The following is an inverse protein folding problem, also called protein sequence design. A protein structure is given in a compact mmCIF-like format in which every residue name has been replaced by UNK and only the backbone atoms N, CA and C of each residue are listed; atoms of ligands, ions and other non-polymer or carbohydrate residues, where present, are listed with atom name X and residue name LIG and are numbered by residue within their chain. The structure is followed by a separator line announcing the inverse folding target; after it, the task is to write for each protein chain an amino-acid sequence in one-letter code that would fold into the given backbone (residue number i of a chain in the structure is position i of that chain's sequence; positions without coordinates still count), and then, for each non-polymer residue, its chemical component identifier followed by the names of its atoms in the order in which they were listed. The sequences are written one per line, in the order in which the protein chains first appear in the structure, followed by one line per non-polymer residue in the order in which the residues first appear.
data_IF_210310309971
#
_entry.id   IF_210310309971
#
_cell.length_a   1.000
_cell.length_b   1.000
_cell.length_c   1.000
_cell.angle_alpha   90.00
_cell.angle_beta   90.00
_cell.angle_gamma   90.00
#
_symmetry.space_group_name_H-M   'P 1'
#
loop_
_entity.id
_entity.type
_entity.pdbx_description
1 polymer ?
#
# COMPACT_ATOMS: atom_id res chain seq x y z
N UNK A 1 12.64 -19.46 10.65
CA UNK A 1 10.90 -18.73 10.16
C UNK A 1 11.01 -17.72 9.59
N UNK A 2 12.17 -17.02 9.58
CA UNK A 2 12.23 -15.58 8.74
C UNK A 2 11.63 -15.75 7.07
N UNK A 3 12.84 -16.46 6.75
CA UNK A 3 12.32 -16.76 4.85
C UNK A 3 10.96 -17.12 4.40
N UNK A 4 10.17 -17.75 5.36
CA UNK A 4 8.74 -17.92 5.37
C UNK A 4 7.97 -16.84 5.52
N UNK A 5 8.10 -16.32 6.12
CA UNK A 5 7.64 -14.92 6.66
C UNK A 5 7.66 -13.82 5.47
N UNK A 6 8.92 -13.79 4.77
CA UNK A 6 9.69 -12.94 4.11
C UNK A 6 8.78 -13.08 2.67
N UNK A 7 9.03 -14.85 1.97
CA UNK A 7 8.22 -14.84 1.01
C UNK A 7 6.51 -14.70 1.32
N UNK A 8 5.93 -14.45 2.15
CA UNK A 8 4.54 -13.94 2.27
C UNK A 8 4.68 -13.09 2.65
N UNK A 9 5.38 -11.84 2.79
CA UNK A 9 5.56 -10.60 2.78
C UNK A 9 5.05 -10.05 1.28
N UNK A 10 6.04 -10.66 0.30
CA UNK A 10 6.32 -10.02 -0.65
C UNK A 10 5.25 -10.77 -1.95
N UNK A 11 4.78 -11.86 -1.40
CA UNK A 11 3.81 -12.40 -2.12
C UNK A 11 2.35 -11.31 -1.75
N UNK A 12 2.31 -11.20 -0.76
CA UNK A 12 1.40 -10.10 -0.40
C UNK A 12 1.39 -8.45 -0.80
N UNK A 13 2.76 -8.16 -0.45
CA UNK A 13 3.10 -6.79 -1.74
C UNK A 13 2.99 -6.72 -2.91
N UNK A 14 3.06 -8.26 -3.88
CA UNK A 14 2.75 -8.18 -5.25
C UNK A 14 1.84 -7.75 -5.72
N UNK A 15 -0.05 -8.58 -4.53
CA UNK A 15 -1.13 -8.88 -4.89
C UNK A 15 -1.23 -7.14 -4.59
N UNK A 16 -0.91 -6.61 -3.43
CA UNK A 16 -1.59 -5.71 -2.89
C UNK A 16 -1.17 -4.02 -4.55
N UNK A 17 -0.01 -3.97 -4.64
CA UNK A 17 0.81 -3.50 -5.49
C UNK A 17 0.01 -3.24 -7.15
N UNK A 18 -0.16 -4.76 -7.22
CA UNK A 18 -0.97 -5.12 -8.39
C UNK A 18 -2.58 -4.52 -8.32
N UNK A 19 -3.48 -4.65 -7.17
CA UNK A 19 -4.46 -4.16 -7.07
C UNK A 19 -4.49 -2.56 -7.00
N UNK A 20 -3.91 -1.86 -6.52
CA UNK A 20 -3.46 -0.49 -6.67
C UNK A 20 -3.04 -0.10 -7.74
N UNK A 21 -2.45 -0.54 -8.54
CA UNK A 21 -2.64 -0.83 -10.09
C UNK A 21 -3.53 -0.77 -11.05
N UNK A 22 -3.95 -1.83 -10.96
CA UNK A 22 -5.31 -2.01 -11.46
C UNK A 22 -6.17 -0.61 -11.35
N UNK A 23 -6.48 -0.44 -10.30
CA UNK A 23 -7.76 0.75 -9.94
C UNK A 23 -7.46 2.14 -10.17
N UNK A 24 -6.29 1.94 -10.74
CA UNK A 24 -5.81 4.06 -10.52
C UNK A 24 -5.67 4.06 -12.38
N UNK A 25 -4.22 3.18 -12.85
CA UNK A 25 -4.28 3.13 -13.90
C UNK A 25 -5.14 2.59 -15.26
N UNK A 26 -5.46 1.00 -14.72
CA UNK A 26 -6.31 0.22 -16.14
C UNK A 26 -8.09 0.85 -16.02
N UNK A 27 -8.27 1.12 -14.54
CA UNK A 27 -9.69 1.88 -14.56
C UNK A 27 -10.26 2.67 -14.85
N UNK A 28 -8.88 3.69 -14.51
CA UNK A 28 -8.95 4.97 -15.40
C UNK A 28 -8.52 5.36 -17.09
N UNK A 29 -8.29 4.11 -17.27
CA UNK A 29 -8.17 4.08 -18.98
C UNK A 29 -9.76 3.62 -19.54
N UNK A 30 -10.19 2.53 -18.57
CA UNK A 30 -11.70 1.90 -19.40
C UNK A 30 -12.84 3.11 -19.54
N UNK A 31 -12.60 4.24 -18.44
CA UNK A 31 -13.37 5.50 -18.90
C UNK A 31 -12.83 5.95 -19.92
N UNK A 32 -12.06 6.09 -20.71
CA UNK A 32 -11.97 6.98 -21.59
C UNK A 32 -12.68 6.05 -23.14
N UNK A 33 -12.75 4.79 -22.57
CA UNK A 33 -13.47 3.90 -23.97
C UNK A 33 -14.74 3.67 -23.54
N UNK A 34 -14.94 3.61 -22.22
CA UNK A 34 -16.63 3.09 -22.33
C UNK A 34 -17.77 4.15 -21.68
N UNK A 35 -18.29 4.08 -21.53
CA UNK A 35 -19.92 4.90 -20.94
C UNK A 35 -19.41 4.76 -19.53
N UNK A 36 -19.46 6.12 -18.75
CA UNK A 36 -19.19 6.39 -17.68
C UNK A 36 -20.00 5.33 -16.60
N UNK A 37 -21.26 5.12 -16.91
CA UNK A 37 -22.54 4.54 -16.02
C UNK A 37 -21.93 3.22 -15.99
N UNK A 38 -21.72 2.70 -17.05
CA UNK A 38 -21.36 1.12 -17.47
C UNK A 38 -20.23 1.13 -16.72
N UNK A 39 -19.20 1.80 -16.21
CA UNK A 39 -17.68 1.88 -15.88
C UNK A 39 -18.04 1.70 -14.74
N UNK A 40 -19.22 2.76 -14.13
CA UNK A 40 -19.29 2.84 -12.31
C UNK A 40 -19.75 1.50 -11.54
N UNK A 41 -20.76 0.75 -12.75
CA UNK A 41 -21.48 -0.05 -12.34
C UNK A 41 -20.60 -1.26 -11.62
N UNK A 42 -19.70 -1.49 -12.93
CA UNK A 42 -18.76 -2.56 -12.59
C UNK A 42 -17.78 -2.48 -11.20
N UNK A 43 -17.28 -1.11 -11.67
CA UNK A 43 -16.29 -0.12 -10.42
C UNK A 43 -17.26 -0.69 -8.80
N UNK A 44 -18.23 -0.97 -8.66
CA UNK A 44 -19.23 -1.30 -7.49
C UNK A 44 -19.53 -2.45 -7.44
N UNK A 45 -19.46 -3.62 -8.49
CA UNK A 45 -19.75 -4.40 -8.52
C UNK A 45 -18.30 -5.77 -8.14
N UNK A 46 -17.13 -4.98 -8.56
CA UNK A 46 -16.05 -5.68 -8.30
C UNK A 46 -15.50 -5.29 -6.95
N UNK A 47 -16.01 -3.89 -6.34
CA UNK A 47 -15.04 -3.61 -5.59
C UNK A 47 -15.81 -4.01 -4.28
N UNK A 48 -17.08 -4.13 -4.04
CA UNK A 48 -17.45 -4.82 -2.85
C UNK A 48 -17.47 -6.47 -2.69
N UNK A 49 -16.97 -6.89 -4.11
CA UNK A 49 -16.51 -8.60 -3.50
C UNK A 49 -15.13 -8.18 -3.16
N UNK A 50 -14.10 -7.77 -3.69
CA UNK A 50 -12.67 -7.25 -3.69
C UNK A 50 -12.62 -6.67 -2.06
N UNK A 51 -13.06 -5.89 -1.56
CA UNK A 51 -13.05 -5.27 -0.47
C UNK A 51 -12.76 -6.31 0.84
N UNK A 52 -13.16 -7.62 0.97
CA UNK A 52 -12.65 -8.06 1.98
C UNK A 52 -11.14 -9.02 1.26
N UNK A 53 -11.35 -9.44 0.17
CA UNK A 53 -9.88 -10.24 -0.07
C UNK A 53 -9.04 -9.18 0.32
N UNK A 54 -8.93 -7.85 -0.36
CA UNK A 54 -7.94 -6.75 -0.37
C UNK A 54 -7.63 -6.33 1.22
N UNK A 55 -8.43 -6.42 1.94
CA UNK A 55 -8.49 -5.93 3.30
C UNK A 55 -7.70 -6.97 4.11
N UNK A 56 -8.18 -8.23 3.48
CA UNK A 56 -7.17 -9.69 4.62
C UNK A 56 -5.91 -9.26 3.82
N UNK A 57 -5.57 -9.39 2.50
CA UNK A 57 -4.34 -9.14 2.18
C UNK A 57 -3.21 -8.14 2.80
N UNK A 58 -4.23 -7.02 3.14
CA UNK A 58 -3.57 -5.65 3.57
C UNK A 58 -2.83 -5.90 4.66
N UNK A 59 -4.12 -6.49 5.84
CA UNK A 59 -3.69 -6.84 7.03
C UNK A 59 -2.38 -7.95 7.10
N UNK A 60 -2.78 -9.14 6.06
CA UNK A 60 -1.22 -10.32 6.01
C UNK A 60 0.08 -9.53 6.07
N UNK A 61 -0.05 -8.35 5.00
CA UNK A 61 1.10 -7.74 4.69
C UNK A 61 1.38 -6.59 5.66
N UNK A 62 0.95 -6.01 6.60
CA UNK A 62 0.91 -5.58 7.89
C UNK A 62 1.61 -5.95 9.04
N UNK A 63 0.79 -7.46 9.12
CA UNK A 63 1.56 -8.08 10.39
C UNK A 63 2.68 -8.85 10.17
N UNK A 64 2.97 -9.33 8.74
CA UNK A 64 4.28 -10.28 8.11
C UNK A 64 5.43 -9.15 8.17
N UNK A 65 5.09 -7.62 8.09
CA UNK A 65 6.27 -6.44 7.62
C UNK A 65 6.49 -5.84 9.23
N UNK A 66 5.39 -6.29 10.24
CA UNK A 66 5.70 -5.97 11.44
C UNK A 66 6.32 -6.73 12.40
N UNK A 67 6.22 -8.21 11.67
CA UNK A 67 6.63 -9.60 12.40
C UNK A 67 8.40 -9.55 11.51
N UNK A 68 8.42 -9.15 10.33
CA UNK A 68 10.23 -8.75 9.73
C UNK A 68 10.67 -7.83 10.56
N UNK A 69 10.06 -6.90 11.38
CA UNK A 69 10.34 -5.75 11.83
C UNK A 69 11.25 -6.25 12.96
N UNK A 70 10.81 -7.25 14.21
CA UNK A 70 11.11 -7.69 15.38
C UNK A 70 12.74 -8.66 14.95
N UNK A 71 13.07 -9.00 13.70
CA UNK A 71 14.58 -10.08 13.43
C UNK A 71 15.24 -8.57 13.74
N UNK A 72 15.23 -7.58 13.12
CA UNK A 72 15.95 -6.43 13.93
C UNK A 72 16.35 -6.21 14.51
N UNK A 73 17.61 -6.19 15.33
CA UNK A 73 17.89 -5.93 16.82
C UNK A 73 18.24 -4.10 17.16
N UNK A 74 17.37 -3.80 16.86
CA UNK A 74 17.43 -2.01 17.73
C UNK A 74 16.90 -2.07 19.14
N UNK A 75 18.36 -1.63 19.82
CA UNK A 75 18.45 -1.38 21.31
C UNK A 75 17.32 -0.13 21.67
N UNK A 76 17.56 0.68 20.69
CA UNK A 76 16.53 2.19 20.69
C UNK A 76 16.82 2.99 19.69
N UNK A 77 15.60 3.71 19.55
CA UNK A 77 14.99 4.28 18.25
C UNK A 77 15.53 4.82 17.36
N UNK A 78 16.76 5.27 18.73
CA UNK A 78 17.78 6.77 17.87
C UNK A 78 19.05 5.60 16.98
N UNK A 79 19.39 4.30 17.16
CA UNK A 79 20.18 3.30 16.61
C UNK A 79 19.77 3.19 14.84
N UNK A 80 18.48 3.05 15.10
CA UNK A 80 17.84 3.57 13.68
C UNK A 80 18.18 4.46 12.77
N UNK A 81 18.86 5.56 13.00
CA UNK A 81 19.54 6.56 12.32
C UNK A 81 21.30 6.30 12.43
N UNK A 82 21.73 5.25 12.74
CA UNK A 82 23.25 4.89 12.76
C UNK A 82 23.70 3.97 11.60
N UNK A 83 22.58 3.36 11.33
CA UNK A 83 22.75 2.26 9.66
C UNK A 83 22.13 2.90 8.85
N UNK A 84 22.57 3.53 7.81
CA UNK A 84 21.85 2.91 6.34
C UNK A 84 20.72 2.15 6.26
N UNK A 85 20.80 0.90 6.52
CA UNK A 85 20.00 0.02 6.80
C UNK A 85 18.53 0.44 7.38
N UNK A 86 18.48 0.75 8.89
CA UNK A 86 17.90 1.49 9.44
C UNK A 86 17.21 2.64 9.13
N UNK A 87 17.97 3.43 8.43
CA UNK A 87 17.21 5.07 7.50
C UNK A 87 16.60 4.27 6.32
N UNK A 88 16.64 3.56 5.89
CA UNK A 88 15.70 3.07 4.79
C UNK A 88 14.50 2.05 5.24
N UNK A 89 14.58 1.34 6.30
CA UNK A 89 13.52 0.99 7.37
C UNK A 89 12.20 1.70 7.94
N UNK A 90 13.32 2.91 8.57
CA UNK A 90 12.59 4.14 8.66
C UNK A 90 11.67 4.91 7.55
N UNK A 91 12.17 5.18 6.38
CA UNK A 91 11.60 5.64 5.32
C UNK A 91 10.65 4.90 4.96
N UNK A 92 10.96 3.45 4.92
CA UNK A 92 9.84 2.86 4.07
C UNK A 92 8.61 3.11 5.32
N UNK A 93 8.45 2.28 6.02
CA UNK A 93 7.72 2.60 7.60
C UNK A 93 6.81 4.24 7.25
N UNK A 94 7.80 5.07 7.32
CA UNK A 94 6.98 6.21 7.13
C UNK A 94 6.73 6.46 5.96
N UNK A 95 6.39 6.18 5.04
CA UNK A 95 5.68 6.00 3.82
C UNK A 95 4.52 5.31 3.47
N UNK A 96 4.48 4.01 4.72
CA UNK A 96 3.72 2.80 4.75
C UNK A 96 2.88 3.56 5.72
N UNK A 97 2.74 4.42 6.38
CA UNK A 97 2.33 5.07 7.30
C UNK A 97 1.37 6.74 6.89
N UNK A 98 2.07 7.02 6.06
CA UNK A 98 1.35 8.08 5.16
C UNK A 98 0.36 7.48 4.19
N UNK A 99 0.95 6.21 3.65
CA UNK A 99 -0.12 5.46 2.85
C UNK A 99 -1.41 5.12 3.60
N UNK A 100 -1.05 4.63 4.66
CA UNK A 100 -2.33 4.20 5.31
C UNK A 100 -3.64 5.61 6.14
N UNK A 101 -2.35 6.55 6.30
CA UNK A 101 -2.89 7.61 6.83
C UNK A 101 -4.21 8.18 5.37
N UNK A 102 -3.36 8.55 4.31
CA UNK A 102 -4.46 8.72 3.22
C UNK A 102 -5.43 8.03 2.74
N UNK A 103 -5.31 6.48 3.18
CA UNK A 103 -6.06 5.58 2.60
C UNK A 103 -7.55 5.90 3.44
N UNK A 104 -6.92 6.09 5.35
CA UNK A 104 -8.38 6.70 5.85
C UNK A 104 -8.88 7.76 5.80
N UNK A 105 -8.07 8.80 5.47
CA UNK A 105 -8.68 9.93 5.10
C UNK A 105 -9.28 10.08 4.43
N UNK A 106 -8.97 9.58 3.12
CA UNK A 106 -9.78 9.00 1.85
C UNK A 106 -11.22 8.31 1.93
N UNK A 107 -11.54 7.62 2.61
CA UNK A 107 -12.33 6.49 3.80
C UNK A 107 -13.18 7.23 4.43
N UNK A 108 -12.43 8.11 4.94
CA UNK A 108 -13.49 8.73 6.36
C UNK A 108 -14.21 10.22 5.41
N UNK A 109 -13.49 10.73 4.19
CA UNK A 109 -14.13 12.03 3.34
C UNK A 109 -15.10 10.89 2.27
N UNK A 110 -15.15 10.05 2.50
CA UNK A 110 -16.06 9.61 1.30
C UNK A 110 -17.35 8.63 2.25
N UNK A 111 -16.67 7.86 2.83
CA UNK A 111 -17.88 7.49 4.05
C UNK A 111 -18.49 8.43 4.95
N UNK A 112 -17.98 9.43 5.55
CA UNK A 112 -18.71 10.43 6.30
C UNK A 112 -18.91 11.73 6.06
N UNK A 113 -18.32 11.94 4.97
CA UNK A 113 -18.85 13.72 4.08
C UNK A 113 -19.05 13.02 2.53
N UNK A 114 -19.52 12.20 2.37
CA UNK A 114 -20.32 11.97 0.92
C UNK A 114 -19.76 12.76 0.02
N UNK A 115 -18.67 13.79 0.17
CA UNK A 115 -18.03 14.08 -1.18
C UNK A 115 -17.30 13.32 -1.89
N UNK A 116 -17.01 13.61 -3.13
CA UNK A 116 -16.10 13.07 -4.14
C UNK A 116 -14.94 13.12 -2.96
N UNK A 117 -13.65 12.53 -3.33
CA UNK A 117 -12.20 12.77 -3.14
C UNK A 117 -11.85 13.55 -3.70
N UNK A 118 -11.33 14.90 -2.96
CA UNK A 118 -10.91 16.05 -3.41
C UNK A 118 -9.35 15.85 -3.91
N UNK A 119 -8.66 14.73 -3.55
CA UNK A 119 -7.41 14.72 -3.76
C UNK A 119 -7.41 13.38 -4.47
N UNK A 120 -6.55 13.48 -5.75
CA UNK A 120 -6.23 12.15 -6.34
C UNK A 120 -5.50 10.96 -5.16
N UNK A 121 -5.89 10.68 -4.63
CA UNK A 121 -5.50 9.84 -3.07
C UNK A 121 -4.91 8.33 -4.25
N UNK A 122 -5.95 7.74 -4.97
CA UNK A 122 -5.14 6.80 -5.23
C UNK A 122 -3.83 6.83 -6.04
N UNK A 123 -4.18 7.82 -6.85
CA UNK A 123 -2.80 8.09 -7.90
C UNK A 123 -1.35 8.37 -6.92
N UNK A 124 -1.71 8.82 -5.72
CA UNK A 124 -0.79 9.02 -4.80
C UNK A 124 -0.12 7.94 -4.15
N UNK A 125 -1.22 7.46 -3.59
CA UNK A 125 -0.84 5.56 -3.14
C UNK A 125 0.01 5.10 -3.55
N UNK A 126 -0.11 4.99 -5.87
CA UNK A 126 0.25 4.40 -6.51
C UNK A 126 1.99 4.78 -6.23
N UNK A 127 2.08 6.07 -6.23
CA UNK A 127 3.53 6.82 -6.30
C UNK A 127 4.44 6.71 -4.92
N UNK A 128 3.01 5.88 -3.90
CA UNK A 128 4.10 5.69 -2.35
C UNK A 128 4.17 4.42 -2.88
N UNK A 129 3.61 3.68 -3.25
CA UNK A 129 4.18 1.78 -3.24
C UNK A 129 5.49 1.93 -4.44
N UNK A 130 5.66 2.71 -5.47
CA UNK A 130 7.05 2.82 -6.47
C UNK A 130 7.82 3.28 -5.30
N UNK A 131 7.81 4.07 -4.76
CA UNK A 131 8.87 4.81 -3.56
C UNK A 131 9.67 3.73 -2.63
N UNK A 132 8.16 2.32 -2.28
CA UNK A 132 8.35 1.84 -1.08
C UNK A 132 9.12 0.33 -1.60
N UNK A 133 9.30 0.64 -3.00
CA UNK A 133 9.53 -0.90 -3.92
C UNK A 133 11.07 -0.33 -4.17
N UNK A 134 11.64 1.13 -4.30
CA UNK A 134 13.03 1.81 -4.50
C UNK A 134 13.63 1.69 -3.47
N UNK A 135 12.67 1.79 -2.38
CA UNK A 135 13.51 1.86 -0.99
C UNK A 135 13.64 0.51 -0.46
N UNK A 136 13.16 -0.53 -0.77
CA UNK A 136 13.05 -1.96 -0.49
C UNK A 136 14.51 -2.34 -1.09
N UNK A 137 14.11 -1.79 -2.49
CA UNK A 137 15.96 -2.53 -3.63
C UNK A 137 17.30 -1.71 -2.88
N UNK A 138 16.84 -0.21 -2.44
CA UNK A 138 17.76 0.42 -2.32
C UNK A 138 18.91 -0.60 -0.42
N UNK A 139 17.82 -0.62 0.01
CA UNK A 139 17.92 -1.59 1.16
C UNK A 139 18.89 -2.84 0.91
N UNK A 140 19.39 -2.89 0.13
CA UNK A 140 19.68 -4.19 -0.96
C UNK A 140 21.40 -3.79 -1.03
N UNK A 141 21.33 -2.12 -1.47
CA UNK A 141 22.43 -2.08 -1.79
C UNK A 141 23.53 -1.13 -1.08
N UNK A 142 22.49 -0.81 0.10
CA UNK A 142 23.42 0.51 0.91
C UNK A 142 23.45 0.06 2.20
#
# INVERSE_FOLDING_TARGET
MYFIFLCIHIICAIFFIAYVFFDVCIYRFAYKHENKEDCDKIKKAYTKSSIIIFASIFILLLSSGFYLLSFYEFVSFWDIFKSNLGIFLFIKLTLLIAMLGLTLYSLFFIKILKRKDPLKSHLIALILCILIVICAKAMLYF
#
